data_IF_633586377304
#
_entry.id   IF_633586377304
#
_cell.length_a   1.000
_cell.length_b   1.000
_cell.length_c   1.000
_cell.angle_alpha   90.00
_cell.angle_beta   90.00
_cell.angle_gamma   90.00
#
_symmetry.space_group_name_H-M   'P 1'
#
loop_
_entity.id
_entity.type
_entity.pdbx_description
1 polymer ?
#
# COMPACT_ATOMS: atom_id res chain seq x y z
N UNK A 1 4.07 -26.06 6.55
CA UNK A 1 5.32 -24.89 5.91
C UNK A 1 5.28 -23.71 6.42
N UNK A 2 6.44 -23.33 6.87
CA UNK A 2 6.36 -21.64 7.21
C UNK A 2 7.24 -21.04 5.90
N UNK A 3 6.25 -20.28 5.31
CA UNK A 3 5.95 -19.21 4.57
C UNK A 3 6.60 -17.74 4.67
N UNK A 4 7.97 -17.15 4.26
CA UNK A 4 7.74 -15.54 4.65
C UNK A 4 7.67 -14.80 3.68
N UNK A 5 6.78 -13.94 3.68
CA UNK A 5 6.24 -12.55 2.66
C UNK A 5 7.04 -11.12 2.98
N UNK A 6 7.27 -10.34 1.82
CA UNK A 6 7.00 -9.44 1.65
C UNK A 6 6.23 -8.72 1.19
N UNK A 7 5.52 -7.73 1.28
CA UNK A 7 4.76 -6.85 1.36
C UNK A 7 5.25 -5.36 0.46
N UNK A 8 5.53 -5.11 -0.68
CA UNK A 8 5.86 -3.70 -1.41
C UNK A 8 4.28 -3.33 -2.18
N UNK A 9 4.26 -1.95 -1.12
CA UNK A 9 3.01 -1.74 -1.27
C UNK A 9 2.32 -1.14 -1.99
N UNK A 10 0.80 -1.38 -2.54
CA UNK A 10 -0.03 -0.61 -3.45
C UNK A 10 1.03 0.58 -4.69
N UNK A 11 0.37 0.43 -5.86
CA UNK A 11 0.87 1.63 -6.70
C UNK A 11 0.24 2.99 -6.33
N UNK A 12 0.93 3.91 -6.24
CA UNK A 12 1.31 5.12 -5.92
C UNK A 12 -0.24 5.76 -6.84
N UNK A 13 -1.19 5.45 -5.37
CA UNK A 13 -2.12 6.69 -5.25
C UNK A 13 -1.42 7.81 -5.81
N UNK A 14 -1.35 8.47 -7.01
CA UNK A 14 -0.43 9.69 -7.48
C UNK A 14 -0.12 10.81 -6.27
N UNK A 15 0.46 10.35 -5.58
CA UNK A 15 1.48 11.33 -4.55
C UNK A 15 2.07 12.22 -4.86
N UNK A 16 1.49 13.43 -4.84
CA UNK A 16 2.23 14.58 -4.74
C UNK A 16 3.81 14.03 -5.29
N UNK A 17 4.56 14.45 -6.04
CA UNK A 17 6.09 14.03 -6.37
C UNK A 17 6.76 14.49 -5.22
N UNK A 18 6.85 13.74 -4.24
CA UNK A 18 7.90 14.31 -3.09
C UNK A 18 9.27 13.60 -3.12
N UNK A 19 10.33 13.45 -4.42
CA UNK A 19 11.42 12.84 -4.68
C UNK A 19 12.15 14.42 -4.30
N UNK A 20 11.38 15.54 -4.54
CA UNK A 20 11.97 16.96 -4.20
C UNK A 20 12.12 16.99 -2.63
N UNK A 21 11.65 15.77 -1.83
CA UNK A 21 12.18 16.28 -0.27
C UNK A 21 13.35 16.06 0.03
N UNK A 22 14.37 15.15 -1.00
CA UNK A 22 15.95 14.79 -0.60
C UNK A 22 16.90 15.86 -0.77
N UNK A 23 16.32 17.49 -1.77
CA UNK A 23 16.97 18.11 -1.94
C UNK A 23 16.43 19.22 -0.98
N UNK A 24 15.74 19.11 0.11
CA UNK A 24 15.21 20.04 0.86
C UNK A 24 15.94 19.60 2.52
N UNK A 25 16.65 18.51 2.54
CA UNK A 25 17.16 17.47 3.75
C UNK A 25 18.49 18.36 4.10
N UNK A 26 19.10 19.26 3.43
CA UNK A 26 20.21 20.45 4.17
C UNK A 26 20.02 21.62 4.66
N UNK A 27 18.09 21.83 4.56
CA UNK A 27 18.35 22.77 5.37
C UNK A 27 18.29 23.19 6.83
N UNK A 28 19.10 22.79 8.46
CA UNK A 28 18.59 21.77 9.46
C UNK A 28 17.86 23.29 10.52
N UNK A 29 17.15 24.21 9.79
CA UNK A 29 16.53 25.41 10.45
C UNK A 29 15.53 26.24 9.10
N UNK A 30 14.29 25.79 9.38
CA UNK A 30 13.35 25.82 8.06
C UNK A 30 12.21 26.04 9.55
N UNK A 31 12.00 27.01 10.35
CA UNK A 31 10.47 27.61 11.08
C UNK A 31 10.69 29.13 10.68
N UNK A 32 11.21 30.49 9.28
CA UNK A 32 11.02 31.00 8.95
C UNK A 32 11.07 31.64 7.36
N UNK A 33 11.26 30.53 6.32
CA UNK A 33 11.27 30.45 4.97
C UNK A 33 9.77 29.74 4.21
N UNK A 34 9.61 30.65 3.03
CA UNK A 34 8.96 29.50 1.59
C UNK A 34 10.26 28.60 1.17
N UNK A 35 9.42 27.61 1.25
CA UNK A 35 10.41 26.43 1.02
C UNK A 35 9.60 25.85 -0.27
N UNK A 36 9.99 26.11 -1.52
CA UNK A 36 9.57 25.52 -2.78
C UNK A 36 9.08 24.20 -2.86
N UNK A 37 8.02 24.26 -3.30
CA UNK A 37 7.20 23.23 -3.39
C UNK A 37 6.59 22.11 -1.92
N UNK A 38 6.99 23.02 -0.38
CA UNK A 38 6.29 22.38 0.43
C UNK A 38 5.13 22.24 0.68
N UNK A 39 3.95 22.90 -0.12
CA UNK A 39 2.21 23.00 -0.44
C UNK A 39 2.25 20.67 -0.43
N UNK A 40 3.09 20.18 -1.40
CA UNK A 40 3.31 19.24 -2.02
C UNK A 40 3.32 18.03 -0.89
N UNK A 41 4.07 18.72 0.12
CA UNK A 41 3.94 17.78 1.25
C UNK A 41 2.71 17.98 2.38
N UNK A 42 2.32 19.28 2.62
CA UNK A 42 1.75 19.11 3.11
C UNK A 42 -0.33 18.25 2.15
N UNK A 43 -0.51 18.51 1.07
CA UNK A 43 -1.07 17.69 0.20
C UNK A 43 -0.79 16.00 0.76
N UNK A 44 0.22 15.54 0.95
CA UNK A 44 0.95 13.74 1.11
C UNK A 44 0.25 13.91 2.84
N UNK A 45 0.36 14.61 3.50
CA UNK A 45 -0.21 14.56 5.09
C UNK A 45 -1.26 14.58 5.30
N UNK A 46 -2.30 15.73 4.52
CA UNK A 46 -3.61 15.69 4.36
C UNK A 46 -4.57 14.62 3.62
N UNK A 47 -3.20 13.91 2.85
CA UNK A 47 -4.69 12.63 2.42
C UNK A 47 -4.11 11.17 3.34
N UNK A 48 -2.70 11.49 4.50
CA UNK A 48 -2.50 10.22 5.34
C UNK A 48 -3.45 10.83 6.81
N UNK A 49 -4.36 11.93 6.71
CA UNK A 49 -4.71 12.20 7.65
C UNK A 49 -3.98 12.73 8.90
N UNK A 50 -2.84 13.37 8.92
CA UNK A 50 -1.63 14.06 9.57
C UNK A 50 -2.28 15.67 10.09
N UNK A 51 -2.77 16.06 8.44
CA UNK A 51 -2.83 17.41 8.53
C UNK A 51 -3.85 17.80 7.97
N UNK A 52 -4.95 18.63 8.74
CA UNK A 52 -5.81 19.34 8.15
C UNK A 52 -6.46 21.41 8.15
N UNK A 53 -6.34 21.31 7.36
CA UNK A 53 -6.62 22.80 7.36
C UNK A 53 -7.71 23.73 7.14
N UNK A 54 -8.97 22.42 7.55
CA UNK A 54 -10.73 22.76 7.32
C UNK A 54 -10.44 24.27 8.02
N UNK A 55 -9.89 25.11 9.18
CA UNK A 55 -10.16 26.07 9.45
C UNK A 55 -9.38 27.61 8.82
N UNK A 56 -8.24 26.89 7.73
CA UNK A 56 -7.22 27.86 7.31
C UNK A 56 -7.17 27.56 6.17
N UNK A 57 -7.50 28.21 4.79
CA UNK A 57 -7.10 27.56 3.70
C UNK A 57 -6.67 27.81 3.14
N UNK A 58 -5.61 29.35 3.64
CA UNK A 58 -4.83 29.80 2.79
C UNK A 58 -3.46 29.63 2.88
N UNK A 59 -3.32 28.40 4.09
CA UNK A 59 -2.10 28.36 4.07
C UNK A 59 -2.11 26.31 3.63
N UNK A 60 -3.16 26.08 3.18
CA UNK A 60 -3.20 24.49 2.70
C UNK A 60 -2.08 24.38 1.04
N UNK A 61 -2.33 25.37 0.10
CA UNK A 61 -1.53 25.57 -1.12
C UNK A 61 -0.58 26.29 -0.97
N UNK A 62 -0.10 27.30 -0.16
CA UNK A 62 1.41 27.37 0.15
C UNK A 62 2.54 26.97 0.09
N UNK A 63 3.53 27.56 -0.16
CA UNK A 63 4.78 27.17 0.64
C UNK A 63 5.37 27.58 1.78
N UNK A 64 5.06 27.48 2.57
CA UNK A 64 4.99 28.34 4.05
C UNK A 64 5.05 27.13 4.84
N UNK A 65 6.09 27.56 5.96
CA UNK A 65 6.55 25.99 6.77
C UNK A 65 5.86 26.48 7.78
N UNK A 66 4.52 25.83 8.02
CA UNK A 66 3.51 26.52 9.34
C UNK A 66 3.36 25.63 10.66
N UNK A 67 3.37 26.19 11.94
CA UNK A 67 3.00 25.31 13.22
C UNK A 67 1.99 24.06 12.63
N UNK A 68 1.01 24.07 11.90
CA UNK A 68 0.39 22.70 11.46
C UNK A 68 0.65 21.71 10.71
N UNK A 69 1.79 22.24 10.04
CA UNK A 69 2.81 21.48 9.45
C UNK A 69 3.88 20.64 10.22
N UNK A 70 4.57 21.19 10.91
CA UNK A 70 5.55 20.78 12.37
C UNK A 70 4.62 19.75 12.72
N UNK A 71 3.24 20.28 13.42
CA UNK A 71 2.61 19.52 14.49
C UNK A 71 2.08 17.90 13.38
N UNK A 72 1.95 18.19 12.03
CA UNK A 72 1.48 16.62 11.33
C UNK A 72 2.74 16.01 11.24
N UNK A 73 4.30 16.34 11.39
CA UNK A 73 5.36 15.82 10.89
C UNK A 73 5.77 14.99 11.72
N UNK A 74 5.54 15.61 12.99
CA UNK A 74 5.93 15.37 14.30
C UNK A 74 4.80 13.57 14.64
N UNK A 75 3.31 13.79 14.42
CA UNK A 75 2.58 13.27 14.42
C UNK A 75 3.06 11.76 13.64
N UNK A 76 3.21 11.72 12.25
CA UNK A 76 3.76 10.89 11.64
C UNK A 76 5.07 10.34 12.30
N UNK A 77 6.10 10.80 12.37
CA UNK A 77 7.54 10.23 13.03
C UNK A 77 7.03 9.18 14.09
N UNK A 78 5.74 9.69 15.10
CA UNK A 78 5.54 9.44 16.64
C UNK A 78 5.10 7.87 16.19
N UNK A 79 4.24 8.04 14.65
CA UNK A 79 3.12 6.63 14.08
C UNK A 79 4.37 5.95 13.71
N UNK A 80 5.51 6.09 12.91
CA UNK A 80 5.98 4.89 12.25
C UNK A 80 7.48 4.65 13.10
N UNK A 81 7.13 5.12 14.84
CA UNK A 81 8.37 5.22 15.77
C UNK A 81 9.70 5.59 15.27
N UNK A 82 9.70 6.85 14.55
CA UNK A 82 10.92 7.45 14.41
C UNK A 82 11.45 8.31 15.56
N UNK A 83 12.28 9.14 15.36
CA UNK A 83 13.30 10.84 16.34
C UNK A 83 11.70 11.07 16.14
N UNK A 84 10.97 11.72 16.99
CA UNK A 84 10.48 13.16 16.88
C UNK A 84 10.83 13.90 17.18
N UNK A 85 11.62 14.36 16.34
CA UNK A 85 12.35 15.79 16.21
C UNK A 85 11.97 17.22 15.42
N UNK A 86 10.41 16.80 15.14
CA UNK A 86 9.69 17.58 14.57
C UNK A 86 10.42 18.67 13.11
N UNK A 87 11.53 18.02 13.25
CA UNK A 87 12.31 18.00 11.39
C UNK A 87 11.99 17.36 10.37
N UNK A 88 11.98 17.42 9.41
CA UNK A 88 11.85 16.67 8.14
C UNK A 88 13.26 16.28 7.84
N UNK A 89 13.77 15.46 8.52
CA UNK A 89 14.91 14.89 8.48
C UNK A 89 14.92 13.42 7.40
N UNK A 90 16.26 13.02 7.14
CA UNK A 90 16.41 11.64 6.41
C UNK A 90 15.63 10.49 6.64
N UNK A 91 16.06 10.38 7.48
CA UNK A 91 14.85 9.50 8.44
C UNK A 91 13.34 9.76 7.63
N UNK A 92 13.31 10.45 8.10
CA UNK A 92 11.57 10.99 7.97
C UNK A 92 10.99 11.01 6.26
N UNK A 93 11.80 11.59 5.62
CA UNK A 93 11.88 11.76 4.31
C UNK A 93 12.08 9.96 3.78
N UNK A 94 12.87 9.33 3.97
CA UNK A 94 13.23 7.81 3.54
C UNK A 94 11.77 7.29 3.63
N UNK A 95 11.14 7.46 5.45
CA UNK A 95 10.19 6.83 5.31
C UNK A 95 9.15 6.98 4.54
N UNK A 96 8.75 8.46 4.51
CA UNK A 96 7.42 8.97 3.73
C UNK A 96 7.95 8.88 2.32
N UNK A 97 8.95 8.56 1.55
CA UNK A 97 8.88 8.20 -0.15
C UNK A 97 9.09 6.57 -0.21
N UNK A 98 9.02 5.76 1.06
CA UNK A 98 8.90 4.38 0.80
C UNK A 98 7.21 4.12 0.19
N UNK A 99 7.40 3.27 -0.85
CA UNK A 99 5.65 3.08 -1.29
C UNK A 99 4.34 2.68 -0.03
N UNK A 100 3.64 3.25 0.37
CA UNK A 100 2.51 3.09 1.17
C UNK A 100 0.85 2.51 1.01
N UNK A 101 0.10 1.91 1.59
CA UNK A 101 -1.30 1.90 1.23
C UNK A 101 -1.84 3.70 1.49
N UNK A 102 -3.00 3.82 0.51
CA UNK A 102 -3.42 4.92 0.28
C UNK A 102 -4.54 5.48 1.81
N UNK A 103 -4.59 4.89 2.74
CA UNK A 103 -5.67 4.58 4.04
C UNK A 103 -5.00 5.38 4.72
N UNK A 104 -5.61 6.11 4.82
CA UNK A 104 -5.71 7.14 6.29
C UNK A 104 -4.71 6.72 7.43
N UNK A 105 -3.80 7.01 8.27
CA UNK A 105 -2.99 6.56 9.03
C UNK A 105 -4.05 6.79 10.71
N UNK A 106 -4.91 7.58 10.72
CA UNK A 106 -5.54 8.59 11.79
C UNK A 106 -7.04 8.63 11.17
N UNK A 107 -7.93 8.13 12.03
CA UNK A 107 -9.53 8.21 11.67
C UNK A 107 -10.10 8.63 13.40
N UNK A 108 -10.46 9.90 13.11
CA UNK A 108 -11.39 10.17 14.14
C UNK A 108 -10.62 10.89 15.57
N UNK A 109 -9.15 10.65 15.15
CA UNK A 109 -7.97 10.93 16.29
C UNK A 109 -7.45 9.57 16.59
N UNK A 110 -7.84 8.85 16.34
CA UNK A 110 -7.53 7.15 16.42
C UNK A 110 -6.35 6.51 15.67
N UNK A 111 -4.88 6.48 16.14
CA UNK A 111 -4.01 5.45 15.11
C UNK A 111 -4.99 4.32 14.83
N UNK A 112 -4.94 3.85 13.36
CA UNK A 112 -5.52 2.86 12.99
C UNK A 112 -4.82 2.01 12.81
N UNK A 113 -4.48 0.76 13.80
CA UNK A 113 -3.88 -0.53 13.20
C UNK A 113 -4.65 -1.66 12.15
N UNK A 114 -3.88 -0.73 11.01
CA UNK A 114 -4.29 -1.06 9.58
C UNK A 114 -3.99 -2.55 9.44
N UNK A 115 -4.17 -3.64 9.56
CA UNK A 115 -3.84 -4.53 8.97
C UNK A 115 -3.79 -4.61 7.26
N UNK A 116 -2.35 -4.78 7.12
CA UNK A 116 -3.45 -4.67 5.43
C UNK A 116 -3.53 -5.76 4.19
N UNK A 117 -4.39 -5.50 3.10
CA UNK A 117 -5.61 -6.79 2.97
C UNK A 117 -4.82 -7.81 2.51
N UNK A 118 -3.42 -7.38 2.18
CA UNK A 118 -2.39 -8.87 1.56
C UNK A 118 -2.79 -9.71 3.13
N UNK A 119 -1.95 -9.11 4.25
CA UNK A 119 -1.23 -9.53 5.62
C UNK A 119 -3.20 -10.33 5.94
N UNK A 120 -4.21 -9.50 5.72
CA UNK A 120 -5.28 -10.23 5.91
C UNK A 120 -5.46 -11.72 5.18
N UNK A 121 -5.53 -11.46 3.70
CA UNK A 121 -5.65 -12.39 3.07
C UNK A 121 -4.86 -13.89 3.50
N UNK A 122 -3.51 -13.21 3.72
CA UNK A 122 -2.68 -14.81 4.41
C UNK A 122 -3.32 -15.11 5.96
N UNK A 123 -3.91 -14.26 6.67
CA UNK A 123 -4.05 -14.60 7.64
C UNK A 123 -5.54 -15.64 7.34
N UNK A 124 -6.39 -14.97 6.50
CA UNK A 124 -7.31 -16.56 6.06
C UNK A 124 -6.92 -17.75 5.53
N UNK A 125 -5.95 -17.38 4.70
CA UNK A 125 -5.06 -19.08 4.44
C UNK A 125 -4.63 -19.65 5.28
N UNK A 126 -3.83 -18.86 6.65
CA UNK A 126 -3.40 -19.83 7.50
C UNK A 126 -4.24 -20.15 8.45
N UNK A 127 -5.24 -20.12 8.73
CA UNK A 127 -7.01 -20.24 9.66
C UNK A 127 -7.00 -21.59 8.99
N UNK A 128 -7.38 -21.45 7.45
CA UNK A 128 -8.26 -22.82 6.45
C UNK A 128 -7.26 -23.80 5.90
N UNK A 129 -5.88 -23.50 6.48
CA UNK A 129 -4.67 -24.67 5.87
C UNK A 129 -3.70 -24.80 6.73
N UNK A 130 -2.89 -25.60 6.71
CA UNK A 130 -1.50 -25.76 7.58
C UNK A 130 -0.42 -24.95 7.03
N UNK A 131 -0.35 -24.18 6.16
CA UNK A 131 0.39 -22.99 5.98
C UNK A 131 0.62 -22.26 7.09
N UNK A 132 1.61 -21.79 7.20
CA UNK A 132 1.98 -20.52 8.48
C UNK A 132 2.33 -19.49 7.63
N UNK A 133 2.24 -18.24 7.86
CA UNK A 133 3.17 -17.14 7.04
C UNK A 133 3.58 -15.95 8.27
N UNK A 134 4.65 -15.53 7.78
CA UNK A 134 5.21 -14.75 8.44
C UNK A 134 5.82 -13.47 7.77
N UNK A 135 4.92 -12.50 8.27
CA UNK A 135 6.16 -11.48 7.52
C UNK A 135 6.99 -10.71 7.94
N UNK A 136 7.77 -10.20 6.65
CA UNK A 136 9.34 -10.54 7.05
C UNK A 136 9.22 -8.69 6.34
N UNK A 137 10.67 -8.08 6.84
CA UNK A 137 11.06 -6.69 6.31
C UNK A 137 12.29 -6.87 5.33
N UNK A 138 12.89 -7.96 5.27
CA UNK A 138 14.21 -7.82 4.46
C UNK A 138 14.19 -8.77 3.54
N UNK A 139 13.80 -7.74 2.08
CA UNK A 139 14.16 -8.98 0.63
C UNK A 139 14.74 -10.33 0.74
N UNK A 140 16.02 -10.48 1.34
CA UNK A 140 16.76 -11.55 1.09
C UNK A 140 16.32 -12.82 1.36
N UNK A 141 15.65 -12.70 2.61
CA UNK A 141 14.89 -13.99 3.09
C UNK A 141 13.39 -14.20 2.86
N UNK A 142 12.73 -13.74 1.50
CA UNK A 142 11.65 -14.23 1.49
C UNK A 142 11.14 -14.76 0.57
N UNK A 143 10.48 -16.49 0.98
CA UNK A 143 9.91 -16.81 0.02
C UNK A 143 8.37 -16.47 -1.20
N UNK A 144 8.17 -15.07 -0.63
CA UNK A 144 6.70 -14.54 -1.57
C UNK A 144 7.11 -13.18 -1.61
N UNK A 145 7.18 -12.69 -2.41
CA UNK A 145 7.39 -11.35 -2.76
C UNK A 145 6.03 -10.82 -3.79
N UNK A 146 5.54 -9.68 -2.99
CA UNK A 146 4.38 -9.16 -3.33
C UNK A 146 4.97 -8.06 -3.84
N UNK A 147 4.21 -7.10 -4.69
CA UNK A 147 3.85 -5.64 -5.46
C UNK A 147 3.00 -5.45 -6.27
N UNK A 148 3.54 -3.96 -6.69
CA UNK A 148 2.53 -3.75 -7.81
C UNK A 148 3.55 -2.89 -8.99
N UNK A 149 3.41 -3.95 -9.95
CA UNK A 149 4.15 -3.37 -11.04
C UNK A 149 2.97 -2.44 -12.45
N UNK A 150 3.70 -2.09 -13.19
CA UNK A 150 2.57 -1.58 -14.65
C UNK A 150 3.63 -2.37 -15.92
N UNK A 151 3.03 -2.79 -16.84
CA UNK A 151 3.19 -2.54 -18.24
C UNK A 151 4.15 -4.35 -18.42
N UNK A 152 5.19 -3.92 -18.87
CA UNK A 152 6.44 -5.10 -18.93
C UNK A 152 7.93 -4.57 -17.25
N UNK A 153 7.36 -5.21 -16.83
CA UNK A 153 7.98 -5.36 -15.66
C UNK A 153 9.38 -6.83 -15.42
N UNK A 154 9.65 -7.20 -16.81
CA UNK A 154 10.72 -8.50 -16.75
C UNK A 154 10.59 -9.93 -16.63
N UNK A 155 9.68 -10.12 -15.91
CA UNK A 155 8.78 -11.25 -15.85
C UNK A 155 7.81 -11.65 -16.99
N UNK A 156 8.45 -11.64 -18.22
CA UNK A 156 7.57 -12.16 -19.53
C UNK A 156 6.26 -12.15 -19.32
N UNK A 157 5.70 -11.45 -18.49
CA UNK A 157 4.10 -11.39 -18.38
C UNK A 157 3.69 -10.26 -18.08
N UNK A 158 3.68 -8.92 -19.14
CA UNK A 158 3.71 -7.49 -19.03
C UNK A 158 2.26 -7.56 -18.73
N UNK A 159 1.81 -6.27 -18.04
CA UNK A 159 0.28 -5.96 -17.99
C UNK A 159 -0.43 -5.09 -19.05
N UNK A 160 -1.52 -4.95 -18.88
CA UNK A 160 -2.27 -4.50 -20.61
C UNK A 160 -2.54 -2.74 -20.19
N UNK A 161 -3.21 -2.14 -20.80
CA UNK A 161 -4.17 -1.35 -20.65
C UNK A 161 -5.34 -1.58 -18.98
N UNK A 162 -5.72 -0.59 -18.08
CA UNK A 162 -6.90 -0.73 -17.40
C UNK A 162 -8.23 -2.04 -17.84
N UNK A 163 -8.35 -2.79 -16.93
CA UNK A 163 -9.78 -3.38 -17.16
C UNK A 163 -9.18 -5.17 -17.63
N UNK A 164 -7.74 -4.94 -18.22
CA UNK A 164 -7.26 -6.44 -18.58
C UNK A 164 -6.58 -7.44 -17.29
N UNK A 165 -5.43 -7.73 -17.48
CA UNK A 165 -4.95 -8.63 -16.26
C UNK A 165 -4.49 -7.80 -15.70
N UNK A 166 -5.20 -7.75 -14.51
CA UNK A 166 -5.37 -7.49 -13.13
C UNK A 166 -4.03 -7.44 -11.59
N UNK A 167 -4.20 -8.88 -12.07
CA UNK A 167 -2.84 -9.30 -11.33
C UNK A 167 -2.07 -10.63 -11.92
N UNK A 168 -0.91 -11.26 -11.10
CA UNK A 168 -1.10 -12.41 -11.59
C UNK A 168 0.14 -12.90 -10.56
N UNK A 169 -0.01 -13.94 -9.91
CA UNK A 169 0.82 -14.64 -9.46
C UNK A 169 1.41 -16.27 -10.10
N UNK A 170 2.70 -16.93 -9.58
CA UNK A 170 3.64 -17.96 -9.97
C UNK A 170 3.57 -18.46 -9.58
N UNK A 171 3.33 -20.06 -9.91
CA UNK A 171 3.07 -21.16 -9.19
C UNK A 171 4.59 -21.40 -8.61
N UNK A 172 4.49 -22.21 -7.22
CA UNK A 172 5.01 -22.99 -6.76
C UNK A 172 7.04 -23.45 -7.56
N UNK A 173 8.26 -23.17 -7.09
CA UNK A 173 8.64 -22.52 -5.91
C UNK A 173 9.17 -20.99 -6.53
N UNK A 174 7.98 -20.42 -7.40
CA UNK A 174 8.99 -18.96 -7.81
C UNK A 174 8.38 -17.77 -6.69
N UNK A 175 7.20 -17.84 -6.24
CA UNK A 175 7.00 -17.25 -4.82
C UNK A 175 6.69 -15.88 -5.20
N UNK A 176 6.41 -15.23 -6.72
CA UNK A 176 5.72 -13.65 -6.78
C UNK A 176 4.64 -13.84 -7.36
N UNK A 177 3.77 -12.60 -6.98
CA UNK A 177 2.94 -12.53 -6.79
C UNK A 177 2.89 -10.54 -7.72
N UNK A 178 2.23 -10.70 -7.98
CA UNK A 178 1.83 -8.74 -9.04
C UNK A 178 0.36 -8.83 -8.69
N UNK A 179 0.08 -7.38 -8.30
CA UNK A 179 -1.09 -6.79 -8.95
C UNK A 179 -0.76 -5.52 -10.13
N UNK A 180 -1.68 -5.51 -10.86
CA UNK A 180 -1.28 -4.25 -12.06
C UNK A 180 -1.79 -3.09 -11.24
N UNK A 181 -0.33 -2.38 -11.58
CA UNK A 181 -0.32 -0.60 -11.18
C UNK A 181 -1.14 0.41 -11.75
N UNK A 182 -1.68 0.30 -12.83
CA UNK A 182 -2.96 1.17 -13.53
C UNK A 182 -3.60 0.28 -13.42
N UNK A 183 -4.51 -0.34 -12.15
CA UNK A 183 -5.55 -0.49 -11.74
C UNK A 183 -6.15 0.43 -10.74
N UNK A 184 -7.22 0.73 -10.35
CA UNK A 184 -8.05 1.71 -9.67
C UNK A 184 -7.94 0.31 -8.22
N UNK A 185 -7.50 1.13 -7.12
CA UNK A 185 -7.54 -0.58 -5.75
C UNK A 185 -8.11 0.38 -4.60
N UNK A 186 -9.27 -0.24 -3.98
CA UNK A 186 -9.46 -0.44 -2.89
C UNK A 186 -9.54 -1.06 -2.06
N UNK A 187 -9.69 -1.12 -0.36
CA UNK A 187 -9.63 -1.57 0.60
C UNK A 187 -11.23 -1.76 0.73
N UNK A 188 -12.04 -1.13 0.30
CA UNK A 188 -13.21 -1.40 0.74
C UNK A 188 -14.17 -1.89 -0.76
N UNK A 189 -15.62 -2.33 -0.83
CA UNK A 189 -15.98 -2.81 -2.32
C UNK A 189 -17.02 -1.16 -2.45
N UNK A 190 -16.41 -0.52 -3.41
CA UNK A 190 -16.87 0.66 -3.95
C UNK A 190 -16.59 0.32 -5.43
N UNK A 191 -17.49 1.76 -5.95
CA UNK A 191 -17.90 1.33 -7.21
C UNK A 191 -16.65 2.03 -8.04
N UNK A 192 -16.49 1.31 -9.06
CA UNK A 192 -14.82 1.92 -10.37
C UNK A 192 -13.53 0.80 -9.42
N UNK A 193 -13.79 0.44 -8.44
CA UNK A 193 -12.50 -0.16 -7.91
C UNK A 193 -12.54 -1.39 -7.55
N UNK A 194 -11.26 -2.35 -8.03
CA UNK A 194 -10.21 -3.36 -7.51
C UNK A 194 -10.71 -3.35 -6.12
N UNK A 195 -11.08 -4.86 -5.51
CA UNK A 195 -11.27 -4.91 -3.85
C UNK A 195 -9.72 -5.83 -3.73
N UNK A 196 -8.87 -4.78 -3.23
CA UNK A 196 -7.02 -5.75 -2.77
C UNK A 196 -7.41 -7.04 -1.79
N UNK A 197 -8.02 -7.52 -1.07
CA UNK A 197 -7.91 -8.55 -0.43
C UNK A 197 -8.13 -9.82 -1.23
N UNK A 198 -9.60 -9.39 -1.99
CA UNK A 198 -10.33 -10.43 -2.81
C UNK A 198 -8.80 -10.75 -3.61
N UNK A 199 -8.48 -9.93 -4.44
CA UNK A 199 -7.35 -10.08 -5.12
C UNK A 199 -6.54 -10.93 -4.68
N UNK A 200 -5.72 -10.58 -3.23
CA UNK A 200 -5.06 -11.22 -2.35
C UNK A 200 -5.31 -12.87 -2.68
N UNK A 201 -6.75 -13.20 -1.53
CA UNK A 201 -6.97 -14.02 -1.75
C UNK A 201 -6.81 -14.80 -2.78
N UNK A 202 -7.44 -14.86 -4.08
CA UNK A 202 -7.25 -15.43 -5.62
C UNK A 202 -5.57 -15.79 -5.33
N UNK A 203 -5.02 -15.09 -5.58
CA UNK A 203 -3.72 -15.46 -6.17
C UNK A 203 -2.45 -15.42 -4.72
N UNK A 204 -2.83 -15.43 -3.60
CA UNK A 204 -2.03 -16.62 -2.89
C UNK A 204 -2.34 -17.81 -3.10
N UNK A 205 -3.47 -18.25 -3.42
CA UNK A 205 -3.94 -18.93 -3.89
C UNK A 205 -2.97 -20.34 -4.99
N UNK A 206 -3.07 -19.56 -5.67
CA UNK A 206 -1.81 -20.01 -6.98
C UNK A 206 -0.20 -19.94 -6.54
N UNK A 207 -0.07 -19.16 -5.73
CA UNK A 207 1.41 -19.38 -4.35
C UNK A 207 1.31 -20.88 -3.78
N UNK A 208 0.38 -21.05 -3.83
CA UNK A 208 -0.02 -22.14 -2.70
C UNK A 208 0.21 -23.28 -3.61
N UNK A 209 -0.11 -23.39 -4.91
CA UNK A 209 0.21 -24.31 -6.18
C UNK A 209 -1.39 -25.02 -6.49
N UNK A 210 -2.28 -23.99 -6.21
CA UNK A 210 -3.74 -23.96 -7.11
C UNK A 210 -4.07 -23.50 -8.04
N UNK A 211 -4.53 -24.59 -9.43
CA UNK A 211 -5.04 -23.68 -10.65
C UNK A 211 -6.75 -22.78 -10.72
N UNK A 212 -6.81 -22.14 -11.63
CA UNK A 212 -8.21 -21.99 -11.70
C UNK A 212 -9.40 -23.23 -11.23
N UNK A 213 -10.96 -23.00 -10.70
CA UNK A 213 -11.85 -23.84 -10.94
C UNK A 213 -12.80 -23.02 -11.96
N UNK A 214 -14.01 -23.56 -12.42
CA UNK A 214 -14.74 -23.24 -12.97
C UNK A 214 -16.21 -22.98 -12.22
N UNK A 215 -16.08 -22.96 -10.54
CA UNK A 215 -17.02 -22.60 -10.24
C UNK A 215 -17.53 -20.51 -9.81
N UNK A 216 -18.29 -20.14 -10.11
CA UNK A 216 -18.34 -18.80 -11.04
C UNK A 216 -18.00 -18.08 -9.24
N UNK A 217 -18.69 -18.86 -8.16
CA UNK A 217 -18.45 -17.70 -6.86
C UNK A 217 -17.45 -18.21 -6.35
N UNK A 218 -16.37 -19.29 -6.59
CA UNK A 218 -15.26 -19.26 -5.55
C UNK A 218 -14.14 -18.66 -5.76
N UNK A 219 -13.39 -18.35 -5.04
CA UNK A 219 -12.51 -17.42 -4.86
C UNK A 219 -11.57 -17.51 -6.59
N UNK A 220 -11.33 -19.04 -6.63
CA UNK A 220 -10.46 -19.68 -7.78
C UNK A 220 -11.07 -19.13 -9.28
N UNK A 221 -12.61 -18.87 -9.48
CA UNK A 221 -12.67 -18.33 -10.81
C UNK A 221 -12.15 -17.33 -11.00
N UNK A 222 -11.29 -17.23 -12.49
CA UNK A 222 -10.31 -16.39 -13.36
C UNK A 222 -11.18 -15.36 -13.18
N UNK A 223 -12.42 -15.24 -13.87
CA UNK A 223 -12.75 -13.67 -13.53
C UNK A 223 -13.57 -12.88 -12.63
N UNK A 224 -13.76 -11.64 -12.31
CA UNK A 224 -13.64 -10.78 -11.43
C UNK A 224 -14.72 -9.27 -12.00
N UNK A 225 -16.12 -9.14 -11.40
CA UNK A 225 -16.23 -8.06 -12.04
C UNK A 225 -15.69 -7.07 -10.70
N UNK A 226 -15.46 -5.93 -11.17
CA UNK A 226 -15.61 -4.32 -10.21
C UNK A 226 -16.71 -4.55 -9.44
N UNK A 227 -15.99 -4.03 -7.82
CA UNK A 227 -17.33 -3.60 -7.29
C UNK A 227 -17.43 -4.95 -6.23
N UNK A 228 -16.94 -6.60 -6.45
CA UNK A 228 -16.81 -7.48 -6.13
C UNK A 228 -15.88 -7.56 -4.87
N UNK A 229 -16.32 -8.27 -3.78
CA UNK A 229 -15.55 -8.78 -2.38
C UNK A 229 -16.13 -10.23 -2.29
N UNK A 230 -14.89 -11.34 -2.45
CA UNK A 230 -15.46 -12.74 -2.18
C UNK A 230 -14.91 -12.47 -0.78
N UNK A 231 -15.60 -13.72 -0.11
CA UNK A 231 -14.73 -14.28 1.41
C UNK A 231 -14.71 -15.68 0.57
N UNK A 232 -13.66 -16.56 1.50
CA UNK A 232 -13.43 -18.24 1.21
C UNK A 232 -14.94 -18.48 1.22
N UNK A 233 -15.30 -19.35 0.38
CA UNK A 233 -16.31 -20.93 0.42
C UNK A 233 -15.69 -22.12 0.59
N UNK A 234 -16.77 -22.96 0.78
CA UNK A 234 -16.39 -23.94 0.89
C UNK A 234 -15.72 -25.18 0.04
N UNK A 235 -15.88 -24.86 -1.20
CA UNK A 235 -14.98 -25.00 -2.06
C UNK A 235 -13.50 -24.83 -2.43
N UNK A 236 -13.62 -23.49 -1.88
CA UNK A 236 -12.03 -23.26 -1.62
C UNK A 236 -10.78 -24.04 -0.72
N UNK A 237 -11.66 -24.58 0.21
CA UNK A 237 -11.16 -25.29 1.19
C UNK A 237 -10.51 -26.58 1.63
N UNK A 238 -11.88 -27.11 0.80
CA UNK A 238 -11.90 -28.78 0.72
C UNK A 238 -11.02 -29.12 -0.83
#
# INVERSE_FOLDING_TARGET
>A
MNLQFLDVASPTVVLEDISYLQSILSLKWVKMRVVKDIHKLKKYLEQFDYLSYSKNKTHANDDDFDDLLESAIKTYQLNFHLNSNRALDTETVSKMMMPRYGVADIINGTRVNVVSPVAGAFQTWAANTYFRFSRIYNYRDTNITIGFQRRDHGDGNPFEDPGGTIAHAFAPTIGRFNYDADETWSVSARPGNMHLETIALHEIRHLLGLSHNSIENAIMYPSIAERTSKRLDRDDIE
#
